data_IF_830704747859
#
_entry.id   IF_830704747859
#
_cell.length_a   1.000
_cell.length_b   1.000
_cell.length_c   1.000
_cell.angle_alpha   90.00
_cell.angle_beta   90.00
_cell.angle_gamma   90.00
#
_symmetry.space_group_name_H-M   'P 1'
#
loop_
_entity.id
_entity.type
_entity.pdbx_description
1 polymer ?
#
# COMPACT_ATOMS: atom_id res chain seq x y z
N UNK A 1 19.67 0.76 -10.10
CA UNK A 1 17.78 0.99 -10.19
C UNK A 1 16.89 0.50 -8.71
N UNK A 2 17.28 -0.47 -8.15
CA UNK A 2 16.98 -1.32 -6.87
C UNK A 2 16.62 -0.51 -5.89
N UNK A 3 17.89 0.64 -5.06
CA UNK A 3 18.84 1.84 -4.24
C UNK A 3 17.65 2.98 -4.15
N UNK A 4 17.31 3.28 -5.60
CA UNK A 4 16.41 4.20 -6.06
C UNK A 4 15.23 4.13 -5.47
N UNK A 5 14.78 2.71 -5.75
CA UNK A 5 13.20 2.46 -5.38
C UNK A 5 13.42 2.53 -3.51
N UNK A 6 14.36 1.64 -3.23
CA UNK A 6 14.11 1.78 -1.50
C UNK A 6 13.75 3.07 -0.75
N UNK A 7 14.85 3.70 -1.16
CA UNK A 7 14.84 5.55 -1.15
C UNK A 7 13.34 5.91 -1.41
N UNK A 8 12.94 6.03 -2.46
CA UNK A 8 11.78 6.30 -2.72
C UNK A 8 10.42 5.88 -1.77
N UNK A 9 10.88 4.60 -1.22
CA UNK A 9 9.64 4.15 -0.55
C UNK A 9 9.69 4.49 0.85
N UNK A 10 11.07 4.93 1.34
CA UNK A 10 11.18 4.92 2.56
C UNK A 10 11.25 6.45 2.61
N UNK A 11 11.86 7.21 1.99
CA UNK A 11 11.62 8.58 1.57
C UNK A 11 10.42 8.97 1.73
N UNK A 12 9.63 8.78 1.15
CA UNK A 12 7.83 9.35 0.74
C UNK A 12 7.12 9.11 2.01
N UNK A 13 7.16 7.34 2.36
CA UNK A 13 6.73 6.62 3.40
C UNK A 13 7.14 7.81 4.57
N UNK A 14 8.01 7.84 5.42
CA UNK A 14 8.57 8.87 6.77
C UNK A 14 8.29 10.00 6.10
N UNK A 15 8.16 10.75 5.14
CA UNK A 15 7.93 12.18 5.09
C UNK A 15 6.28 12.04 4.95
N UNK A 16 5.75 11.33 4.57
CA UNK A 16 3.94 11.44 4.89
C UNK A 16 4.17 11.13 6.50
N UNK A 17 4.20 10.12 7.29
CA UNK A 17 4.33 9.91 8.67
C UNK A 17 4.60 11.23 9.01
N UNK A 18 5.82 11.83 8.91
CA UNK A 18 6.16 13.25 9.23
C UNK A 18 4.81 14.16 9.43
N UNK A 19 4.60 14.48 8.37
CA UNK A 19 3.25 15.45 8.22
C UNK A 19 1.82 15.14 9.21
N UNK A 20 1.68 13.93 9.11
CA UNK A 20 0.64 13.17 10.55
C UNK A 20 0.20 12.31 9.47
N UNK A 21 0.12 12.24 8.63
CA UNK A 21 -0.83 11.51 7.27
C UNK A 21 -0.86 10.42 8.23
N UNK A 22 -2.51 9.42 7.96
CA UNK A 22 -2.69 8.50 8.85
C UNK A 22 -1.58 6.96 8.06
N UNK A 23 -1.02 6.54 8.95
CA UNK A 23 -0.22 5.07 8.66
C UNK A 23 -0.54 4.40 7.38
N UNK A 24 -2.02 4.24 7.30
CA UNK A 24 -2.79 3.44 5.89
C UNK A 24 -2.29 4.25 4.55
N UNK A 25 -2.41 5.68 4.58
CA UNK A 25 -2.60 6.21 3.79
C UNK A 25 -1.13 6.43 2.99
N UNK A 26 -0.27 6.73 4.22
CA UNK A 26 1.35 6.51 3.80
C UNK A 26 1.83 5.45 3.41
N UNK A 27 1.21 4.15 3.35
CA UNK A 27 1.63 2.89 3.19
C UNK A 27 1.29 2.77 1.70
N UNK A 28 0.06 3.18 2.12
CA UNK A 28 -0.32 3.15 0.22
C UNK A 28 -0.04 3.71 -0.82
N UNK A 29 0.34 5.32 -0.62
CA UNK A 29 1.09 6.28 -1.93
C UNK A 29 1.97 5.81 -1.82
N UNK A 30 2.95 5.41 -0.92
CA UNK A 30 4.49 5.56 -0.85
C UNK A 30 4.74 3.89 -1.63
N UNK A 31 4.14 2.87 -1.39
CA UNK A 31 4.02 1.78 -2.30
C UNK A 31 3.61 2.14 -3.92
N UNK A 32 2.55 2.94 -3.88
CA UNK A 32 2.15 3.43 -5.60
C UNK A 32 3.17 3.83 -6.34
N UNK A 33 3.66 5.21 -5.45
CA UNK A 33 4.89 6.15 -6.06
C UNK A 33 5.82 5.14 -6.36
N UNK A 34 6.43 4.08 -5.57
CA UNK A 34 7.60 3.37 -5.54
C UNK A 34 7.38 2.02 -6.72
N UNK A 35 6.17 1.60 -7.08
CA UNK A 35 5.45 0.50 -8.20
C UNK A 35 5.72 1.59 -9.70
N UNK A 36 5.13 3.03 -9.39
CA UNK A 36 5.46 3.58 -10.43
C UNK A 36 6.83 4.10 -11.22
N UNK A 37 7.76 4.07 -10.16
CA UNK A 37 8.96 4.15 -10.65
C UNK A 37 9.43 3.14 -11.10
N UNK A 38 9.38 1.55 -10.69
CA UNK A 38 9.58 0.52 -11.00
C UNK A 38 9.35 -0.23 -12.01
N UNK A 39 7.65 -0.41 -12.38
CA UNK A 39 7.81 -0.62 -13.48
C UNK A 39 6.41 0.45 -14.66
N UNK A 40 6.44 -0.18 -15.93
CA UNK A 40 5.50 0.90 -16.68
C UNK A 40 4.19 1.46 -16.24
N UNK A 41 3.94 2.72 -16.28
CA UNK A 41 2.79 3.46 -16.01
C UNK A 41 1.37 2.60 -15.83
N UNK A 42 1.21 1.89 -16.92
CA UNK A 42 0.12 1.13 -16.91
C UNK A 42 0.06 -0.34 -16.01
N UNK A 43 0.56 -0.75 -15.98
CA UNK A 43 0.99 -2.46 -15.05
C UNK A 43 1.15 -1.81 -13.65
N UNK A 44 1.80 -0.86 -13.47
CA UNK A 44 1.84 -0.43 -11.99
C UNK A 44 0.82 0.03 -11.47
N UNK A 45 -0.54 0.70 -11.86
CA UNK A 45 -1.83 1.12 -11.72
C UNK A 45 -2.67 0.18 -11.85
N UNK A 46 -2.47 -0.45 -12.55
CA UNK A 46 -3.34 -1.77 -12.37
C UNK A 46 -3.25 -2.99 -11.46
N UNK A 47 -1.81 -3.29 -11.21
CA UNK A 47 -1.13 -3.90 -10.03
C UNK A 47 -1.84 -3.42 -8.66
N UNK A 48 -1.20 -2.21 -8.69
CA UNK A 48 -1.88 -1.90 -7.22
C UNK A 48 -3.21 -1.85 -6.98
N UNK A 49 -4.24 -1.57 -8.04
CA UNK A 49 -5.85 -1.74 -8.09
C UNK A 49 -5.98 -2.57 -7.32
N UNK A 50 -5.42 -3.70 -8.06
CA UNK A 50 -5.68 -5.84 -8.14
C UNK A 50 -5.51 -5.67 -6.31
N UNK A 51 -3.93 -5.31 -6.25
CA UNK A 51 -3.86 -5.54 -4.76
C UNK A 51 -4.51 -4.61 -3.71
N UNK A 52 -5.17 -3.43 -4.07
CA UNK A 52 -6.06 -3.22 -3.32
C UNK A 52 -7.62 -3.99 -3.31
N UNK A 53 -7.98 -3.87 -3.96
CA UNK A 53 -8.91 -5.24 -4.20
C UNK A 53 -9.26 -6.22 -3.77
N UNK A 54 -8.40 -7.02 -3.45
CA UNK A 54 -7.65 -8.44 -2.96
C UNK A 54 -7.24 -8.24 -1.43
N UNK A 55 -6.87 -7.08 -0.87
CA UNK A 55 -6.67 -6.46 0.26
C UNK A 55 -8.03 -6.15 0.62
N UNK A 56 -9.17 -5.79 0.60
CA UNK A 56 -10.32 -5.92 0.59
C UNK A 56 -11.05 -6.91 1.24
N UNK A 57 -11.16 -7.87 0.19
CA UNK A 57 -11.44 -9.33 0.58
C UNK A 57 -10.82 -10.00 1.18
N UNK A 58 -9.55 -9.90 1.71
CA UNK A 58 -8.95 -10.58 2.63
C UNK A 58 -9.53 -9.76 3.99
N UNK A 59 -9.78 -8.75 4.05
CA UNK A 59 -9.98 -7.76 5.13
C UNK A 59 -11.59 -8.26 5.78
N UNK A 60 -12.20 -8.69 4.18
CA UNK A 60 -13.52 -8.89 4.86
C UNK A 60 -13.77 -10.35 5.32
N UNK A 61 -12.78 -11.12 4.89
CA UNK A 61 -12.57 -12.78 5.75
C UNK A 61 -11.98 -12.87 6.78
N UNK A 62 -11.36 -11.66 7.52
CA UNK A 62 -10.36 -11.43 8.41
C UNK A 62 -11.24 -10.30 9.25
N UNK A 63 -12.54 -10.07 9.01
CA UNK A 63 -13.82 -9.52 9.89
C UNK A 63 -14.80 -10.58 10.33
N UNK A 64 -15.02 -11.57 9.50
CA UNK A 64 -15.86 -12.64 9.68
C UNK A 64 -15.44 -13.35 10.49
N UNK A 65 -13.88 -13.41 10.20
CA UNK A 65 -13.31 -14.08 11.29
C UNK A 65 -12.97 -13.99 12.78
N UNK A 66 -12.93 -12.49 12.91
CA UNK A 66 -13.11 -11.71 14.23
C UNK A 66 -14.18 -11.66 14.82
N UNK A 67 -15.68 -11.56 14.11
CA UNK A 67 -16.57 -11.42 14.03
C UNK A 67 -17.36 -12.96 15.37
N UNK A 68 -16.86 -14.01 14.21
CA UNK A 68 -17.14 -15.10 14.90
C UNK A 68 -16.44 -15.12 16.25
N UNK A 69 -14.70 -14.78 16.35
CA UNK A 69 -14.07 -14.36 17.61
C UNK A 69 -14.47 -14.05 18.55
N UNK A 70 -15.39 -12.77 18.13
CA UNK A 70 -15.88 -11.25 19.30
C UNK A 70 -17.00 -11.80 20.10
N UNK A 71 -17.90 -12.68 19.69
CA UNK A 71 -18.44 -13.60 20.77
C UNK A 71 -20.28 -12.74 20.69
#
# INVERSE_FOLDING_TARGET
MELLNVLVLIGSFSMLLLIGVPISFSIGIATVSTMLMSINTGPALTTAAQRMATGMDSFALLAISFFILSG
#
